data_IF_707232700217
#
_entry.id   IF_707232700217
#
_cell.length_a   1.000
_cell.length_b   1.000
_cell.length_c   1.000
_cell.angle_alpha   90.00
_cell.angle_beta   90.00
_cell.angle_gamma   90.00
#
_symmetry.space_group_name_H-M   'P 1'
#
loop_
_entity.id
_entity.type
_entity.pdbx_description
1 polymer ?
#
# COMPACT_ATOMS: atom_id res chain seq x y z
N UNK A 1 -26.19 4.88 11.58
CA UNK A 1 -25.15 3.97 13.27
C UNK A 1 -24.06 4.06 12.42
N UNK A 2 -23.11 4.83 13.34
CA UNK A 2 -21.68 5.34 13.24
C UNK A 2 -21.05 3.77 14.22
N UNK A 3 -20.50 2.96 12.75
CA UNK A 3 -19.40 1.70 12.46
C UNK A 3 -18.31 2.47 13.45
N UNK A 4 -17.91 0.93 14.37
CA UNK A 4 -16.33 1.64 14.74
C UNK A 4 -15.60 0.70 13.89
N UNK A 5 -14.43 1.45 13.33
CA UNK A 5 -13.72 0.82 12.64
C UNK A 5 -12.19 0.66 12.83
N UNK A 6 -11.33 -0.24 12.74
CA UNK A 6 -10.07 -0.48 13.29
C UNK A 6 -8.67 -0.41 12.02
N UNK A 7 -7.84 0.52 12.07
CA UNK A 7 -7.29 0.70 11.65
C UNK A 7 -5.26 0.19 12.03
N UNK A 8 -4.95 -0.53 12.15
CA UNK A 8 -3.83 -0.99 12.28
C UNK A 8 -1.90 -0.59 11.46
N UNK A 9 -1.64 0.53 11.90
CA UNK A 9 -0.96 0.99 11.20
C UNK A 9 -1.32 2.53 10.67
N UNK A 10 -0.41 3.58 11.22
CA UNK A 10 -0.66 5.01 10.57
C UNK A 10 0.17 5.22 9.24
N UNK A 11 0.95 4.20 8.42
CA UNK A 11 1.82 4.45 7.06
C UNK A 11 0.82 5.36 6.35
N UNK A 12 1.10 5.66 5.05
CA UNK A 12 0.41 6.45 3.95
C UNK A 12 -1.00 5.34 3.73
N UNK A 13 -0.93 4.13 3.31
CA UNK A 13 -2.27 3.62 3.71
C UNK A 13 -3.69 3.66 4.72
N UNK A 14 -2.43 3.21 5.72
CA UNK A 14 -3.29 3.08 6.56
C UNK A 14 -3.95 5.17 7.40
N UNK A 15 -3.05 5.84 7.53
CA UNK A 15 -3.28 7.01 7.64
C UNK A 15 -4.49 8.06 6.62
N UNK A 16 -4.58 7.15 5.34
CA UNK A 16 -5.94 7.71 4.23
C UNK A 16 -6.48 7.03 4.48
N UNK A 17 -6.82 5.78 4.95
CA UNK A 17 -8.09 4.59 5.30
C UNK A 17 -8.64 5.49 6.43
N UNK A 18 -8.20 5.77 7.73
CA UNK A 18 -8.58 6.05 8.96
C UNK A 18 -9.27 7.40 8.36
N UNK A 19 -8.37 8.78 7.61
CA UNK A 19 -8.99 9.88 7.22
C UNK A 19 -10.19 9.58 6.89
N UNK A 20 -10.74 8.72 5.58
CA UNK A 20 -11.56 8.97 4.74
C UNK A 20 -12.64 8.22 5.29
N UNK A 21 -12.46 6.84 6.32
CA UNK A 21 -13.75 6.54 7.35
C UNK A 21 -14.00 7.59 8.24
N UNK A 22 -13.57 8.71 8.74
CA UNK A 22 -13.62 9.73 10.03
C UNK A 22 -14.45 10.48 9.11
N UNK A 23 -14.15 11.27 7.64
CA UNK A 23 -14.32 12.25 6.42
C UNK A 23 -16.08 11.58 6.71
N UNK A 24 -16.30 10.16 6.01
CA UNK A 24 -17.88 9.57 6.35
C UNK A 24 -18.32 9.47 7.58
N UNK A 25 -17.77 10.21 8.92
CA UNK A 25 -18.77 9.78 9.89
C UNK A 25 -18.13 8.81 10.65
N UNK A 26 -17.61 7.89 10.12
CA UNK A 26 -17.45 6.59 10.98
C UNK A 26 -16.56 7.13 12.30
N UNK A 27 -16.65 6.51 13.41
CA UNK A 27 -15.59 6.05 14.55
C UNK A 27 -14.51 5.46 14.12
N UNK A 28 -13.08 5.73 14.24
CA UNK A 28 -12.34 4.89 13.74
C UNK A 28 -11.10 4.66 14.88
N UNK A 29 -10.28 3.91 15.11
CA UNK A 29 -9.41 3.53 16.14
C UNK A 29 -8.25 3.34 15.11
N UNK A 30 -7.11 4.33 15.39
CA UNK A 30 -5.70 3.56 14.70
C UNK A 30 -4.60 3.06 16.09
N UNK A 31 -4.23 1.87 15.64
CA UNK A 31 -3.41 1.02 16.32
C UNK A 31 -2.16 1.44 16.00
N UNK A 32 -1.07 2.40 16.82
CA UNK A 32 -0.14 2.49 16.37
C UNK A 32 0.83 2.68 18.12
N UNK A 33 2.75 1.63 17.78
CA UNK A 33 3.04 1.99 19.06
C UNK A 33 3.42 3.32 19.26
N UNK A 34 3.60 4.58 18.98
CA UNK A 34 3.66 5.66 18.95
C UNK A 34 2.45 6.43 19.29
N UNK A 35 1.48 5.81 18.66
CA UNK A 35 -0.12 6.82 19.18
C UNK A 35 -0.01 7.44 17.81
N UNK A 36 0.31 7.85 16.72
CA UNK A 36 0.56 8.55 15.47
C UNK A 36 -0.81 7.93 15.22
N UNK A 37 -1.28 9.16 13.90
CA UNK A 37 -2.49 8.91 13.40
C UNK A 37 -3.05 10.22 12.94
N UNK A 38 -4.06 10.38 12.04
CA UNK A 38 -4.60 11.55 11.34
C UNK A 38 -5.38 12.49 12.28
N UNK A 39 -5.40 13.46 12.46
CA UNK A 39 -5.69 14.24 13.71
C UNK A 39 -7.29 14.46 13.55
N UNK A 40 -8.46 14.25 13.60
CA UNK A 40 -9.58 13.84 13.16
C UNK A 40 -10.58 13.33 14.84
N UNK A 41 -11.48 14.80 14.28
CA UNK A 41 -13.17 14.50 16.18
C UNK A 41 -13.13 12.46 16.08
N UNK A 42 -13.48 12.33 15.05
CA UNK A 42 -13.67 10.64 14.92
C UNK A 42 -12.88 9.54 14.99
N UNK A 43 -11.80 10.27 15.33
CA UNK A 43 -10.51 9.55 15.51
C UNK A 43 -9.76 9.49 16.50
N UNK A 44 -9.88 8.14 17.29
CA UNK A 44 -9.39 8.10 18.75
C UNK A 44 -8.06 7.22 18.15
N UNK A 45 -6.50 7.40 18.67
CA UNK A 45 -5.29 7.45 18.26
C UNK A 45 -4.84 6.53 19.89
N UNK A 46 -4.69 4.96 19.75
CA UNK A 46 -4.17 4.27 20.56
C UNK A 46 -2.44 3.63 20.58
N UNK A 47 -2.09 3.82 21.95
CA UNK A 47 -0.61 3.24 21.59
C UNK A 47 -0.92 1.56 22.22
N UNK A 48 -1.03 0.73 20.98
CA UNK A 48 -1.47 -0.26 20.99
C UNK A 48 0.29 -1.24 20.20
N UNK A 49 0.54 -2.44 20.69
CA UNK A 49 1.39 -3.58 19.54
C UNK A 49 0.51 -4.33 19.23
N UNK A 50 0.17 -4.28 17.66
CA UNK A 50 -0.83 -5.98 17.27
C UNK A 50 -0.02 -6.97 18.13
N UNK A 51 0.96 -7.35 18.51
CA UNK A 51 1.19 -8.30 18.87
C UNK A 51 0.88 -8.50 20.35
N UNK A 52 0.39 -7.70 21.62
CA UNK A 52 -0.40 -7.87 22.46
C UNK A 52 -1.35 -8.42 22.14
N UNK A 53 -2.16 -9.50 22.51
CA UNK A 53 -3.28 -9.81 22.18
C UNK A 53 -4.67 -9.47 23.29
N UNK A 54 -4.25 -8.82 24.30
CA UNK A 54 -5.54 -8.31 25.28
C UNK A 54 -5.51 -7.13 25.13
N UNK A 55 -4.15 -5.98 24.64
CA UNK A 55 -4.77 -4.84 24.11
C UNK A 55 -5.73 -4.81 22.73
N UNK A 56 -4.79 -6.00 22.21
CA UNK A 56 -5.57 -5.84 20.81
C UNK A 56 -7.10 -6.35 20.70
N UNK A 57 -7.02 -7.37 21.04
CA UNK A 57 -8.82 -7.34 21.59
C UNK A 57 -9.58 -6.41 22.81
N UNK A 58 -9.15 -5.60 23.43
CA UNK A 58 -9.66 -4.50 24.11
C UNK A 58 -9.85 -3.18 22.65
N UNK A 59 -9.35 -3.34 21.88
CA UNK A 59 -9.54 -2.01 20.71
C UNK A 59 -10.43 -2.41 19.65
N UNK A 60 -10.72 -3.90 19.54
CA UNK A 60 -12.04 -3.81 18.69
C UNK A 60 -12.81 -3.87 19.41
N UNK A 61 -13.17 -3.69 20.45
CA UNK A 61 -14.51 -3.55 21.01
C UNK A 61 -14.14 -2.05 21.77
N UNK A 62 -15.61 -1.38 22.19
CA UNK A 62 -15.81 -0.39 22.68
C UNK A 62 -17.19 -0.45 24.05
N UNK A 63 -17.27 0.09 24.46
CA UNK A 63 -18.56 -0.06 25.70
C UNK A 63 -19.68 0.45 24.96
N UNK A 64 -19.83 0.54 23.36
CA UNK A 64 -21.24 1.13 22.57
C UNK A 64 -21.20 0.11 21.37
N UNK A 65 -19.96 -1.23 21.13
CA UNK A 65 -20.11 -1.45 20.02
C UNK A 65 -19.00 -2.75 19.71
N UNK A 66 -18.50 -3.58 18.78
CA UNK A 66 -17.23 -3.99 18.38
C UNK A 66 -17.25 -3.68 16.84
N UNK A 67 -16.22 -3.82 16.51
CA UNK A 67 -15.48 -3.33 14.88
C UNK A 67 -16.13 -4.17 13.93
N UNK A 68 -16.38 -3.71 13.14
CA UNK A 68 -17.03 -3.94 11.83
C UNK A 68 -16.00 -4.41 10.54
N UNK A 69 -15.07 -3.94 10.75
CA UNK A 69 -14.01 -4.13 9.64
C UNK A 69 -12.42 -3.55 10.45
N UNK A 70 -11.22 -4.52 10.44
CA UNK A 70 -9.86 -4.56 10.88
C UNK A 70 -8.96 -4.26 9.66
N UNK A 71 -8.54 -3.18 9.55
CA UNK A 71 -7.60 -2.68 8.52
C UNK A 71 -6.04 -2.85 8.54
N UNK A 72 -5.23 -3.65 8.19
CA UNK A 72 -4.16 -4.04 8.37
C UNK A 72 -2.84 -3.76 7.94
N UNK A 73 -3.17 -2.37 8.29
CA UNK A 73 -1.83 -1.70 7.18
C UNK A 73 -0.53 -1.47 7.88
N UNK A 74 0.09 -2.62 8.76
CA UNK A 74 1.42 -2.48 9.29
C UNK A 74 2.10 -3.40 8.21
N UNK A 75 3.52 -2.85 8.16
CA UNK A 75 4.25 -3.25 7.53
C UNK A 75 5.86 -3.70 8.04
N UNK A 76 6.56 -4.58 7.62
CA UNK A 76 7.91 -4.93 8.67
C UNK A 76 8.67 -3.53 8.84
N UNK A 77 9.76 -3.54 9.81
CA UNK A 77 10.52 -2.51 10.60
C UNK A 77 11.27 -2.24 9.27
N UNK A 78 11.79 -2.57 8.62
CA UNK A 78 12.94 -2.64 7.40
C UNK A 78 12.36 -3.56 6.19
N UNK A 79 12.85 -2.65 4.92
CA UNK A 79 12.32 -3.55 3.93
C UNK A 79 13.20 -4.50 3.66
N UNK A 80 13.15 -5.97 4.29
CA UNK A 80 13.79 -6.60 4.26
C UNK A 80 13.40 -8.11 4.34
N UNK A 81 13.42 -8.91 3.43
CA UNK A 81 12.63 -10.69 3.49
C UNK A 81 12.76 -11.30 5.17
N UNK A 82 14.00 -11.35 5.55
CA UNK A 82 14.53 -11.94 7.03
C UNK A 82 13.11 -11.34 8.22
N UNK A 83 13.32 -9.68 7.81
CA UNK A 83 12.37 -8.86 8.69
C UNK A 83 11.10 -9.31 8.85
N UNK A 84 10.71 -9.44 7.58
CA UNK A 84 9.20 -9.58 6.90
C UNK A 84 8.53 -11.15 7.82
N UNK A 85 9.91 -12.26 7.73
CA UNK A 85 9.30 -13.38 7.82
C UNK A 85 9.39 -13.51 9.22
N UNK A 86 9.92 -12.56 9.80
CA UNK A 86 10.04 -12.91 11.60
C UNK A 86 8.39 -12.09 11.81
N UNK A 87 8.53 -10.83 11.46
CA UNK A 87 7.37 -9.88 12.23
C UNK A 87 5.87 -9.85 11.45
N UNK A 88 5.73 -10.02 10.68
CA UNK A 88 4.09 -10.14 9.79
C UNK A 88 3.83 -11.38 10.26
N UNK A 89 3.87 -12.63 10.18
CA UNK A 89 3.35 -13.56 10.56
C UNK A 89 2.44 -13.65 11.73
N UNK A 90 3.21 -13.45 13.04
CA UNK A 90 2.60 -12.98 14.41
C UNK A 90 1.70 -11.88 13.87
N UNK A 91 2.06 -10.90 13.48
CA UNK A 91 1.17 -9.85 14.19
C UNK A 91 -0.04 -10.18 13.01
N UNK A 92 0.04 -10.71 11.74
CA UNK A 92 -1.17 -10.87 10.84
C UNK A 92 -2.01 -11.73 11.77
N UNK A 93 -1.74 -12.80 12.35
CA UNK A 93 -2.29 -14.19 13.32
C UNK A 93 -3.27 -13.60 14.51
N UNK A 94 -2.26 -12.26 15.05
CA UNK A 94 -2.94 -11.80 16.29
C UNK A 94 -4.31 -11.10 15.94
N UNK A 95 -3.62 -10.36 14.81
CA UNK A 95 -4.81 -9.35 14.12
C UNK A 95 -6.32 -9.78 13.32
N UNK A 96 -5.87 -11.47 12.67
CA UNK A 96 -6.66 -12.23 12.31
C UNK A 96 -7.62 -12.82 13.66
N UNK A 97 -7.27 -13.44 14.43
CA UNK A 97 -8.18 -13.61 15.68
C UNK A 97 -8.66 -12.64 16.57
N UNK A 98 -8.19 -11.73 16.42
CA UNK A 98 -8.74 -10.29 17.26
C UNK A 98 -10.04 -10.28 16.80
N UNK A 99 -10.09 -10.15 15.10
CA UNK A 99 -11.14 -9.52 14.17
C UNK A 99 -11.95 -10.54 14.26
N UNK A 100 -11.72 -11.94 14.03
CA UNK A 100 -12.67 -13.13 14.18
C UNK A 100 -13.65 -12.66 15.21
N UNK A 101 -13.10 -12.49 16.46
CA UNK A 101 -13.51 -13.01 17.60
C UNK A 101 -14.83 -11.64 18.06
N UNK A 102 -14.63 -10.78 16.87
CA UNK A 102 -15.98 -9.65 16.72
C UNK A 102 -16.88 -10.02 15.20
N UNK A 103 -16.22 -11.23 15.14
CA UNK A 103 -17.28 -11.29 13.81
C UNK A 103 -16.96 -10.28 12.69
N UNK A 104 -15.46 -9.42 12.33
CA UNK A 104 -15.09 -8.32 11.47
C UNK A 104 -14.15 -9.48 10.86
N UNK A 105 -14.09 -9.00 9.41
CA UNK A 105 -13.64 -8.88 8.16
C UNK A 105 -12.23 -8.13 8.23
N UNK A 106 -10.91 -8.94 7.87
CA UNK A 106 -9.58 -8.17 7.57
C UNK A 106 -9.23 -7.54 6.36
N UNK A 107 -8.87 -6.47 6.37
CA UNK A 107 -9.14 -5.80 5.18
C UNK A 107 -7.06 -5.55 4.68
N UNK A 108 -6.33 -6.25 3.74
CA UNK A 108 -4.98 -5.81 3.73
C UNK A 108 -4.60 -4.81 2.51
N UNK A 109 -4.22 -4.00 2.32
CA UNK A 109 -3.46 -3.59 1.41
C UNK A 109 -2.18 -4.58 0.38
N UNK A 110 -2.23 -5.54 -0.55
CA UNK A 110 -1.61 -6.17 -0.61
C UNK A 110 -0.71 -5.65 -1.78
N UNK A 111 0.54 -6.05 -2.13
CA UNK A 111 1.79 -5.58 -3.28
C UNK A 111 1.28 -7.04 -4.34
N UNK A 112 2.31 -6.49 -5.71
CA UNK A 112 2.81 -7.33 -6.67
C UNK A 112 3.30 -8.15 -6.63
N UNK A 113 4.09 -8.57 -5.47
CA UNK A 113 5.38 -9.49 -5.01
C UNK A 113 4.95 -10.55 -5.09
N UNK A 114 3.81 -11.31 -4.69
CA UNK A 114 3.23 -12.61 -4.27
C UNK A 114 2.80 -13.05 -6.06
N UNK A 115 2.81 -11.83 -7.22
CA UNK A 115 2.66 -13.17 -8.41
C UNK A 115 3.56 -13.19 -9.61
N UNK A 116 3.87 -14.72 -9.99
CA UNK A 116 4.72 -15.46 -10.45
C UNK A 116 4.78 -14.86 -11.61
N UNK A 117 4.29 -14.39 -12.52
CA UNK A 117 4.38 -13.71 -13.80
C UNK A 117 3.90 -12.85 -14.02
N UNK A 118 5.10 -11.88 -14.27
CA UNK A 118 5.54 -10.18 -14.53
C UNK A 118 5.59 -9.56 -15.85
N UNK A 119 5.58 -10.30 -16.56
CA UNK A 119 5.97 -10.24 -18.15
C UNK A 119 4.80 -9.70 -18.61
N UNK A 120 3.51 -9.60 -18.30
CA UNK A 120 2.36 -9.32 -19.00
C UNK A 120 1.75 -8.76 -17.85
N UNK A 121 0.57 -7.86 -17.75
CA UNK A 121 -0.45 -7.45 -17.22
C UNK A 121 -0.92 -8.55 -16.37
N UNK A 122 -0.67 -8.12 -14.83
CA UNK A 122 -1.25 -8.52 -13.29
C UNK A 122 -2.87 -8.55 -13.01
N UNK A 123 -3.37 -9.26 -13.77
CA UNK A 123 -4.92 -9.16 -13.18
C UNK A 123 -5.11 -9.94 -11.42
N UNK A 124 -6.19 -10.01 -11.32
CA UNK A 124 -6.86 -10.78 -10.34
C UNK A 124 -6.77 -12.33 -9.64
N UNK A 125 -6.48 -12.91 -11.39
CA UNK A 125 -6.88 -13.99 -11.33
C UNK A 125 -5.07 -14.47 -11.76
N UNK A 126 -4.22 -13.97 -11.76
CA UNK A 126 -2.95 -14.09 -12.18
C UNK A 126 -2.12 -14.71 -10.96
N UNK A 127 -1.26 -16.21 -11.36
CA UNK A 127 -0.91 -16.71 -10.34
C UNK A 127 -0.13 -15.92 -9.18
N UNK A 128 -0.05 -16.39 -7.94
CA UNK A 128 -0.04 -15.33 -6.43
C UNK A 128 0.71 -16.73 -5.69
N UNK A 129 1.51 -17.59 -6.39
CA UNK A 129 2.90 -18.44 -6.09
C UNK A 129 4.50 -18.04 -6.51
N UNK A 130 5.14 -16.62 -6.46
CA UNK A 130 6.16 -16.59 -6.77
C UNK A 130 6.94 -16.72 -5.30
N UNK A 131 8.35 -17.46 -5.60
CA UNK A 131 9.26 -18.27 -4.50
C UNK A 131 10.07 -17.02 -3.98
N UNK A 132 10.98 -17.08 -3.10
CA UNK A 132 12.37 -16.68 -2.73
C UNK A 132 11.54 -15.27 -1.80
N UNK A 133 12.73 -14.49 -1.40
CA UNK A 133 12.94 -13.68 -0.66
C UNK A 133 11.56 -12.83 0.06
N UNK A 134 11.07 -11.38 -0.51
CA UNK A 134 10.20 -10.86 -0.51
C UNK A 134 8.77 -10.99 -1.10
N UNK A 135 9.18 -12.08 -2.35
CA UNK A 135 8.03 -12.71 -3.01
C UNK A 135 7.37 -13.43 -2.74
N UNK A 136 8.12 -14.57 -1.68
CA UNK A 136 8.36 -15.69 -1.61
C UNK A 136 7.68 -15.42 0.39
N UNK A 137 7.52 -14.57 1.12
CA UNK A 137 7.56 -14.23 2.20
C UNK A 137 5.75 -13.50 1.66
N UNK A 138 5.37 -12.93 0.67
CA UNK A 138 4.24 -12.32 0.63
C UNK A 138 3.04 -13.75 0.01
N UNK A 139 3.75 -14.79 -0.71
CA UNK A 139 3.20 -16.38 -0.84
C UNK A 139 2.36 -16.98 0.28
N UNK A 140 3.31 -16.94 1.33
CA UNK A 140 3.25 -17.25 2.16
C UNK A 140 2.35 -16.45 3.68
N UNK A 141 2.37 -15.58 3.42
CA UNK A 141 1.37 -14.56 3.80
C UNK A 141 -0.31 -14.70 3.79
N UNK A 142 -0.18 -15.04 2.10
CA UNK A 142 -1.24 -15.01 1.21
C UNK A 142 -2.07 -16.57 1.91
N UNK A 143 -1.26 -17.38 1.71
CA UNK A 143 -1.33 -19.02 1.97
C UNK A 143 -2.03 -19.19 4.03
N UNK A 144 -1.57 -18.23 4.43
CA UNK A 144 -1.64 -18.37 5.85
C UNK A 144 -3.19 -18.07 6.18
N UNK A 145 -3.27 -16.96 5.07
CA UNK A 145 -4.81 -16.14 5.22
C UNK A 145 -5.93 -16.65 5.03
N UNK A 146 -5.60 -17.50 3.84
CA UNK A 146 -6.65 -18.14 3.47
C UNK A 146 -7.11 -19.59 3.88
N UNK A 147 -5.74 -19.68 4.82
CA UNK A 147 -6.30 -20.82 5.64
C UNK A 147 -6.99 -20.69 7.37
N UNK A 148 -7.49 -19.47 7.71
CA UNK A 148 -7.35 -18.33 8.25
C UNK A 148 -9.05 -18.89 8.80
N UNK A 149 -9.50 -18.79 9.78
CA UNK A 149 -11.35 -19.07 10.09
C UNK A 149 -11.47 -17.56 9.33
N UNK A 150 -10.80 -16.05 9.57
CA UNK A 150 -11.67 -14.70 10.39
C UNK A 150 -11.27 -14.91 8.68
N UNK A 151 -12.90 -13.88 7.57
CA UNK A 151 -12.64 -13.42 6.63
C UNK A 151 -11.92 -12.27 5.91
N UNK A 152 -11.12 -12.61 4.76
CA UNK A 152 -10.15 -11.24 4.64
C UNK A 152 -10.73 -10.73 3.55
N UNK A 153 -9.90 -9.49 2.76
CA UNK A 153 -10.05 -9.18 1.48
C UNK A 153 -8.63 -8.78 1.38
N UNK A 154 -7.42 -8.79 0.29
CA UNK A 154 -6.79 -8.02 0.22
C UNK A 154 -6.64 -7.45 -0.87
N UNK A 155 -6.49 -6.14 -0.97
CA UNK A 155 -6.54 -5.23 -2.18
C UNK A 155 -5.49 -4.82 -2.65
N UNK A 156 -5.15 -5.23 -3.88
CA UNK A 156 -3.78 -5.15 -4.72
C UNK A 156 -3.34 -3.68 -4.99
N UNK A 157 -2.20 -3.41 -4.77
CA UNK A 157 -1.84 -1.81 -5.64
C UNK A 157 -0.03 -2.61 -5.81
N UNK A 158 0.19 -1.63 -7.06
CA UNK A 158 1.63 -1.37 -7.63
C UNK A 158 2.34 -0.49 -6.79
N UNK A 159 3.32 0.21 -7.25
CA UNK A 159 4.24 1.22 -6.53
C UNK A 159 2.72 2.58 -6.45
N UNK A 160 3.36 2.57 -4.49
CA UNK A 160 2.24 4.03 -3.89
C UNK A 160 2.70 5.21 -5.13
N UNK A 161 1.65 6.18 -4.95
CA UNK A 161 1.62 7.49 -5.16
C UNK A 161 1.23 8.56 -4.19
N UNK A 162 1.16 9.29 -4.16
CA UNK A 162 -0.31 10.52 -3.19
C UNK A 162 0.10 11.36 -2.26
N UNK A 163 -0.80 12.01 -1.36
CA UNK A 163 -0.02 12.53 -0.08
C UNK A 163 0.19 11.61 1.01
N UNK A 164 1.22 12.01 1.93
CA UNK A 164 2.04 10.88 2.92
C UNK A 164 2.74 9.46 2.72
N UNK A 165 2.77 9.67 1.29
CA UNK A 165 3.88 8.81 0.82
C UNK A 165 5.11 9.27 0.46
N UNK A 166 6.13 8.79 1.32
CA UNK A 166 7.46 9.46 1.82
C UNK A 166 8.29 8.47 0.85
N UNK A 167 8.22 7.50 1.86
CA UNK A 167 9.94 6.10 1.48
C UNK A 167 9.27 5.65 0.00
N UNK A 168 8.61 5.73 -0.80
CA UNK A 168 8.00 5.11 -2.23
C UNK A 168 9.49 5.78 -2.68
N UNK A 169 9.38 5.28 -4.38
CA UNK A 169 10.32 5.97 -6.10
C UNK A 169 9.29 7.06 -6.58
N UNK A 170 8.16 6.82 -6.20
CA UNK A 170 7.24 7.96 -6.72
C UNK A 170 7.40 9.02 -5.41
N UNK A 171 8.03 8.89 -4.63
CA UNK A 171 7.75 9.70 -3.12
C UNK A 171 8.96 10.68 -2.67
N UNK A 172 9.76 10.72 -1.75
CA UNK A 172 10.77 11.71 -1.26
C UNK A 172 11.68 11.30 -2.89
N UNK A 173 12.10 10.32 -3.57
CA UNK A 173 13.30 9.69 -4.07
C UNK A 173 12.93 10.80 -5.80
N UNK A 174 11.42 11.28 -6.07
CA UNK A 174 11.01 12.19 -7.12
C UNK A 174 10.56 13.93 -6.46
N UNK A 175 9.50 13.76 -6.16
CA UNK A 175 8.69 14.78 -5.30
C UNK A 175 9.80 15.86 -5.10
N UNK A 176 10.41 16.08 -4.46
CA UNK A 176 11.03 16.96 -3.99
C UNK A 176 12.60 17.36 -5.29
N UNK A 177 12.89 16.46 -5.74
CA UNK A 177 13.76 16.68 -6.82
C UNK A 177 13.18 17.37 -7.97
N UNK A 178 12.07 17.08 -8.20
CA UNK A 178 11.29 17.57 -9.21
C UNK A 178 11.01 19.16 -9.03
N UNK A 179 10.16 19.20 -7.70
CA UNK A 179 10.12 20.75 -6.98
C UNK A 179 11.19 21.84 -6.59
N UNK A 180 12.40 21.03 -6.45
CA UNK A 180 13.48 21.65 -6.67
C UNK A 180 14.16 21.96 -8.25
N UNK A 181 14.06 21.84 -9.18
CA UNK A 181 14.23 21.33 -10.58
C UNK A 181 15.48 20.80 -10.50
N UNK A 182 15.65 19.79 -10.10
CA UNK A 182 17.11 18.92 -10.42
C UNK A 182 16.74 17.69 -11.43
N UNK A 183 17.45 17.09 -11.81
CA UNK A 183 17.61 16.27 -12.26
C UNK A 183 16.72 14.73 -11.43
N UNK A 184 15.86 14.22 -11.88
CA UNK A 184 15.53 13.06 -10.92
C UNK A 184 16.16 11.60 -11.59
N UNK A 185 16.70 11.21 -10.69
CA UNK A 185 17.39 9.90 -10.98
C UNK A 185 16.61 8.55 -10.62
N UNK A 186 16.29 7.57 -10.82
CA UNK A 186 15.06 6.68 -11.10
C UNK A 186 15.89 5.50 -11.13
N UNK A 187 15.48 4.14 -10.73
CA UNK A 187 15.77 2.94 -10.55
C UNK A 187 15.50 2.27 -12.06
N UNK A 188 16.18 1.62 -12.51
CA UNK A 188 16.21 1.12 -13.53
C UNK A 188 16.20 2.07 -15.19
N UNK A 189 14.92 1.38 -16.22
CA UNK A 189 14.91 1.97 -16.81
C UNK A 189 13.96 3.36 -16.81
N UNK A 190 13.52 4.72 -17.10
CA UNK A 190 12.97 5.49 -17.13
C UNK A 190 11.85 5.45 -17.80
N UNK A 191 12.10 4.81 -18.97
CA UNK A 191 11.28 5.02 -19.83
C UNK A 191 10.38 3.38 -20.33
N UNK A 192 10.21 2.61 -19.49
CA UNK A 192 9.39 0.90 -19.49
C UNK A 192 8.00 1.79 -18.53
N UNK A 193 7.24 0.99 -18.84
CA UNK A 193 5.94 1.38 -18.36
C UNK A 193 5.56 0.34 -16.73
N UNK A 194 4.99 0.99 -16.35
CA UNK A 194 5.05 0.90 -14.80
C UNK A 194 3.91 1.15 -14.45
N UNK A 195 2.93 0.39 -13.43
CA UNK A 195 1.23 1.29 -12.82
C UNK A 195 2.31 1.62 -11.25
N UNK A 196 1.04 3.04 -11.25
CA UNK A 196 1.37 3.56 -10.25
C UNK A 196 0.24 3.91 -9.26
N UNK A 197 -0.16 3.31 -8.35
CA UNK A 197 -1.34 3.33 -7.56
C UNK A 197 -1.80 4.31 -6.51
N UNK A 198 -2.80 5.28 -7.17
CA UNK A 198 -2.77 6.10 -5.57
C UNK A 198 -3.39 5.82 -4.71
N UNK A 199 -2.90 6.32 -3.49
CA UNK A 199 -3.35 5.81 -2.12
C UNK A 199 -4.57 6.26 -1.36
N UNK A 200 -4.79 7.54 -1.89
CA UNK A 200 -6.36 7.56 -1.60
C UNK A 200 -7.33 6.47 -2.15
N UNK A 201 -7.33 6.09 -4.02
CA UNK A 201 -7.96 4.73 -4.80
C UNK A 201 -7.79 3.65 -4.14
N UNK A 202 -6.14 3.40 -3.44
CA UNK A 202 -6.43 2.35 -2.93
C UNK A 202 -7.00 2.02 -1.38
N UNK A 203 -7.12 2.90 -0.93
CA UNK A 203 -7.53 3.17 1.02
C UNK A 203 -9.62 3.45 0.42
N UNK A 204 -10.29 4.08 -0.62
CA UNK A 204 -11.61 4.00 -1.27
C UNK A 204 -11.82 2.67 -1.38
N UNK A 205 -11.11 2.07 -1.98
CA UNK A 205 -11.42 0.42 -2.09
C UNK A 205 -11.00 -0.52 -1.55
N UNK A 206 -10.58 -0.57 -0.39
CA UNK A 206 -10.48 -0.84 0.84
C UNK A 206 -11.53 -0.70 1.50
N UNK A 207 -11.74 0.49 1.79
CA UNK A 207 -13.12 1.13 2.72
C UNK A 207 -14.53 0.19 2.13
N UNK A 208 -14.59 0.08 0.36
CA UNK A 208 -15.71 -0.44 -0.26
C UNK A 208 -16.03 -1.85 0.19
N UNK A 209 -14.62 -2.30 -0.14
CA UNK A 209 -14.47 -4.27 -0.30
C UNK A 209 -15.01 -4.38 1.37
N UNK A 210 -14.71 -3.74 2.76
CA UNK A 210 -14.90 -4.32 4.05
C UNK A 210 -16.41 -4.61 4.30
N UNK A 211 -17.08 -3.37 3.54
CA UNK A 211 -18.33 -3.64 3.33
C UNK A 211 -19.22 -4.41 2.50
N UNK A 212 -18.90 -5.27 1.84
CA UNK A 212 -18.99 -6.07 0.65
C UNK A 212 -18.79 -7.40 1.34
N UNK A 213 -19.43 -8.48 2.03
CA UNK A 213 -19.55 -9.79 2.59
C UNK A 213 -19.57 -10.47 1.14
N UNK A 214 -19.98 -10.13 0.28
CA UNK A 214 -19.51 -11.34 -1.11
C UNK A 214 -17.72 -10.69 -1.97
N UNK A 215 -17.76 -10.13 -1.80
CA UNK A 215 -15.89 -9.79 -1.71
C UNK A 215 -14.99 -10.54 -0.91
N UNK A 216 -15.30 -11.30 0.78
CA UNK A 216 -14.52 -11.38 1.33
C UNK A 216 -14.11 -12.84 0.93
N UNK A 217 -12.82 -12.96 1.08
CA UNK A 217 -11.67 -14.39 0.88
C UNK A 217 -11.66 -14.10 -0.48
N UNK A 218 -11.63 -12.88 -1.18
CA UNK A 218 -11.42 -12.39 -3.00
C UNK A 218 -9.79 -11.49 -2.75
N UNK A 219 -9.46 -11.39 -4.54
CA UNK A 219 -8.47 -10.38 -4.59
C UNK A 219 -9.19 -9.20 -5.32
N UNK A 220 -8.90 -8.11 -5.01
CA UNK A 220 -9.40 -7.18 -5.78
C UNK A 220 -7.82 -6.25 -6.20
N UNK A 221 -7.72 -5.45 -7.10
CA UNK A 221 -6.90 -4.68 -7.72
C UNK A 221 -7.77 -2.99 -7.43
N UNK A 222 -6.82 -2.20 -6.82
CA UNK A 222 -7.24 -1.19 -6.77
C UNK A 222 -6.94 -0.21 -7.98
N UNK A 223 -8.40 0.54 -8.03
CA UNK A 223 -7.96 1.50 -9.24
C UNK A 223 -7.06 1.98 -9.29
N UNK A 224 -6.51 1.75 -10.52
CA UNK A 224 -4.79 2.48 -10.91
C UNK A 224 -5.09 2.80 -12.77
N UNK A 225 -4.74 3.95 -12.33
CA UNK A 225 -4.60 4.68 -13.87
C UNK A 225 -3.36 3.79 -14.85
N UNK A 226 -3.52 3.87 -16.28
CA UNK A 226 -3.15 3.26 -17.26
C UNK A 226 -1.41 3.25 -16.81
N UNK A 227 -0.53 2.53 -17.32
CA UNK A 227 0.69 2.43 -16.51
C UNK A 227 1.24 3.57 -17.92
N UNK A 228 1.88 3.99 -16.82
CA UNK A 228 3.00 5.03 -17.11
C UNK A 228 4.58 4.79 -16.84
N UNK A 229 5.63 5.58 -17.59
CA UNK A 229 6.70 5.59 -17.34
C UNK A 229 7.38 6.48 -16.11
N UNK A 230 8.31 5.96 -15.30
CA UNK A 230 8.65 6.95 -14.68
C UNK A 230 9.42 8.22 -15.07
N UNK A 231 9.21 8.73 -16.18
CA UNK A 231 9.14 10.10 -17.04
C UNK A 231 8.33 11.02 -16.72
N UNK A 232 6.80 9.90 -17.59
CA UNK A 232 5.94 10.68 -17.61
C UNK A 232 4.84 11.01 -15.93
N UNK A 233 5.49 9.74 -14.99
CA UNK A 233 5.12 10.64 -13.76
C UNK A 233 6.03 12.19 -13.25
N UNK A 234 7.19 12.06 -13.61
CA UNK A 234 8.32 13.04 -13.24
C UNK A 234 7.63 14.32 -13.66
N UNK A 235 7.05 14.26 -14.73
CA UNK A 235 6.43 15.25 -15.88
C UNK A 235 5.11 15.94 -15.37
N UNK A 236 4.54 14.48 -14.79
CA UNK A 236 3.08 14.92 -14.42
C UNK A 236 3.27 16.02 -12.96
N UNK A 237 4.35 15.71 -12.42
CA UNK A 237 4.33 16.10 -11.04
C UNK A 237 4.97 17.90 -11.27
N UNK A 238 5.59 17.88 -12.33
CA UNK A 238 6.27 19.34 -12.68
C UNK A 238 5.59 19.78 -13.13
N UNK A 239 4.12 19.74 -14.60
CA UNK A 239 2.99 20.45 -14.76
C UNK A 239 2.40 20.83 -13.66
N UNK A 240 2.18 19.25 -12.66
CA UNK A 240 1.18 20.66 -11.43
C UNK A 240 1.99 21.43 -10.69
N UNK A 241 3.09 21.35 -10.72
CA UNK A 241 3.81 22.64 -9.86
C UNK A 241 3.87 23.26 -10.33
N UNK A 242 3.41 23.74 -11.96
CA UNK A 242 3.69 25.12 -12.46
C UNK A 242 5.43 24.69 -12.85
N UNK A 243 6.11 23.93 -13.15
CA UNK A 243 7.28 23.77 -13.35
C UNK A 243 7.67 23.26 -15.11
N UNK A 244 8.97 23.64 -15.74
CA UNK A 244 9.03 22.68 -16.83
C UNK A 244 9.58 21.48 -16.73
N UNK A 245 9.09 20.50 -17.44
CA UNK A 245 9.56 19.19 -17.57
C UNK A 245 10.99 18.49 -17.02
N UNK A 246 11.43 17.79 -15.94
CA UNK A 246 12.34 17.75 -15.31
C UNK A 246 13.49 16.69 -16.72
N UNK A 247 14.67 16.57 -16.34
CA UNK A 247 15.31 15.61 -16.83
C UNK A 247 15.55 14.44 -16.23
N UNK A 248 15.08 13.45 -16.18
CA UNK A 248 14.99 11.64 -15.53
C UNK A 248 16.21 10.70 -16.52
N UNK A 249 17.25 10.41 -15.56
CA UNK A 249 17.70 9.47 -16.01
C UNK A 249 17.75 8.15 -15.05
N UNK A 250 17.91 7.52 -15.50
CA UNK A 250 18.49 5.82 -14.97
C UNK A 250 19.67 5.90 -14.08
N UNK A 251 19.38 5.42 -13.01
CA UNK A 251 20.45 4.66 -12.60
C UNK A 251 20.35 3.44 -13.20
N UNK A 252 22.32 3.00 -13.40
CA UNK A 252 22.53 2.01 -14.00
C UNK A 252 22.20 0.35 -13.23
N UNK A 253 21.24 -0.68 -13.72
CA UNK A 253 21.11 -1.62 -12.63
C UNK A 253 22.09 -2.21 -12.39
N UNK A 254 23.52 -2.17 -12.93
CA UNK A 254 24.80 -2.91 -13.03
C UNK A 254 25.22 -2.57 -11.31
N UNK A 255 24.88 -1.04 -11.27
CA UNK A 255 25.80 -0.20 -10.08
C UNK A 255 24.49 -1.11 -9.04
N UNK A 256 23.20 -1.04 -9.24
CA UNK A 256 22.31 -1.99 -8.08
C UNK A 256 23.14 -3.11 -7.66
N UNK A 257 23.36 -3.96 -8.48
CA UNK A 257 23.68 -5.77 -8.85
C UNK A 257 25.51 -5.06 -7.89
N UNK A 258 26.04 -4.38 -8.02
CA UNK A 258 27.47 -4.34 -7.98
C UNK A 258 27.49 -4.15 -6.39
N UNK A 259 26.65 -2.89 -6.15
CA UNK A 259 26.51 -2.66 -4.57
C UNK A 259 25.66 -3.63 -3.30
N UNK A 260 25.25 -4.65 -4.83
CA UNK A 260 24.18 -5.90 -3.69
C UNK A 260 25.25 -6.75 -3.11
N UNK A 261 26.48 -7.37 -3.58
CA UNK A 261 27.73 -8.26 -2.93
C UNK A 261 28.11 -7.25 -1.32
N UNK A 262 28.16 -5.92 -1.28
CA UNK A 262 28.79 -5.16 -0.25
C UNK A 262 27.58 -5.07 0.83
N UNK A 263 26.48 -4.51 0.53
CA UNK A 263 25.59 -4.08 0.98
C UNK A 263 24.17 -4.92 1.02
N UNK A 264 23.47 -5.32 1.96
CA UNK A 264 22.55 -5.70 2.51
C UNK A 264 21.20 -5.21 1.62
N UNK A 265 21.19 -3.68 1.85
CA UNK A 265 19.91 -3.03 1.86
C UNK A 265 19.97 -3.36 0.11
N UNK A 266 21.37 -3.25 -0.58
CA UNK A 266 21.31 -2.83 -2.03
C UNK A 266 20.94 -4.30 -2.61
N UNK A 267 20.94 -5.64 -1.97
CA UNK A 267 20.81 -6.88 -2.50
C UNK A 267 19.34 -6.84 -2.38
N UNK A 268 18.66 -6.27 -1.63
CA UNK A 268 17.11 -6.23 -1.06
C UNK A 268 16.01 -5.48 -2.55
N UNK A 269 17.01 -4.34 -2.77
CA UNK A 269 16.27 -3.72 -3.96
C UNK A 269 17.38 -4.54 -5.07
N UNK A 270 18.33 -4.92 -5.46
CA UNK A 270 18.50 -5.75 -6.64
C UNK A 270 17.65 -6.79 -6.99
N UNK A 271 16.86 -7.46 -5.68
CA UNK A 271 15.66 -8.66 -6.02
C UNK A 271 14.72 -7.60 -6.65
N UNK A 272 14.05 -6.82 -6.36
CA UNK A 272 13.06 -5.58 -6.80
C UNK A 272 13.21 -5.22 -7.82
N UNK A 273 14.47 -4.91 -9.00
CA UNK A 273 14.74 -4.42 -9.89
C UNK A 273 14.12 -4.73 -11.01
N UNK A 274 13.77 -5.84 -11.33
CA UNK A 274 12.79 -6.45 -12.63
C UNK A 274 11.51 -5.26 -12.58
N UNK A 275 10.65 -5.00 -11.18
CA UNK A 275 10.00 -4.20 -11.73
C UNK A 275 10.22 -2.73 -12.54
N UNK A 276 11.68 -2.23 -12.86
CA UNK A 276 12.05 -0.66 -13.56
C UNK A 276 12.63 -1.23 -14.34
N UNK A 277 12.89 -2.32 -14.39
CA UNK A 277 13.62 -3.23 -15.99
C UNK A 277 12.78 -3.32 -17.33
N UNK A 278 11.76 -3.88 -16.78
CA UNK A 278 11.00 -4.16 -17.33
C UNK A 278 9.26 -3.89 -17.03
N UNK A 279 8.80 -3.84 -18.41
CA UNK A 279 7.06 -3.41 -18.21
C UNK A 279 6.75 -4.06 -17.01
N UNK A 280 5.73 -3.36 -16.03
CA UNK A 280 5.71 -4.01 -14.38
C UNK A 280 4.36 -3.34 -14.33
N UNK A 281 3.00 -4.12 -14.93
CA UNK A 281 1.67 -3.25 -15.33
C UNK A 281 0.38 -4.26 -14.33
N UNK A 282 -0.37 -3.61 -13.79
CA UNK A 282 -1.25 -4.19 -13.35
C UNK A 282 -2.76 -3.67 -13.41
N UNK A 283 -3.43 -4.87 -13.90
CA UNK A 283 -5.01 -4.33 -14.99
C UNK A 283 -5.63 -4.77 -13.75
N UNK A 284 -6.76 -3.67 -13.08
CA UNK A 284 -7.88 -3.05 -12.45
C UNK A 284 -9.18 -3.10 -12.65
N UNK A 285 -9.34 -3.83 -13.99
CA UNK A 285 -10.41 -2.83 -14.61
C UNK A 285 -11.95 -3.97 -14.35
N UNK A 286 -11.30 -5.64 -13.54
CA UNK A 286 -12.24 -6.47 -12.96
C UNK A 286 -12.47 -5.64 -11.83
N UNK A 287 -12.18 -5.28 -10.76
CA UNK A 287 -12.49 -4.72 -9.81
C UNK A 287 -13.10 -2.93 -9.92
N UNK A 288 -12.55 -2.48 -10.84
CA UNK A 288 -13.44 -1.15 -11.46
C UNK A 288 -14.66 -1.40 -11.74
N UNK A 289 -14.98 -2.80 -12.21
CA UNK A 289 -16.55 -2.68 -12.60
C UNK A 289 -17.28 -3.59 -11.76
N UNK A 290 -16.72 -3.99 -10.89
CA UNK A 290 -17.25 -5.01 -9.40
C UNK A 290 -17.32 -3.73 -8.29
N UNK A 291 -16.49 -2.74 -8.08
CA UNK A 291 -17.23 -1.73 -7.18
C UNK A 291 -17.65 -0.53 -7.86
N UNK A 292 -17.96 -0.43 -9.17
CA UNK A 292 -18.60 0.99 -9.83
C UNK A 292 -17.62 2.16 -9.27
N UNK A 293 -15.92 1.86 -9.22
CA UNK A 293 -15.12 3.09 -9.40
C UNK A 293 -14.82 2.82 -10.36
N UNK A 294 -13.66 4.38 -10.16
CA UNK A 294 -12.34 4.16 -11.32
C UNK A 294 -11.28 4.74 -11.26
N UNK A 295 -9.73 4.83 -11.08
CA UNK A 295 -8.58 6.07 -10.75
C UNK A 295 -9.21 7.00 -10.94
N UNK A 296 -8.19 7.78 -10.25
CA UNK A 296 -8.23 9.03 -9.96
C UNK A 296 -7.41 9.82 -11.07
N UNK A 297 -7.87 10.54 -12.09
CA UNK A 297 -7.05 10.87 -13.37
C UNK A 297 -5.97 11.46 -12.72
N UNK A 298 -4.87 11.34 -13.29
CA UNK A 298 -3.41 11.37 -13.10
C UNK A 298 -3.07 13.23 -12.60
N UNK A 299 -3.40 13.74 -13.44
CA UNK A 299 -3.47 15.59 -13.04
C UNK A 299 -4.02 15.25 -11.79
N UNK A 300 -5.10 15.09 -11.56
CA UNK A 300 -5.58 15.71 -10.16
C UNK A 300 -4.96 15.07 -9.21
N UNK A 301 -4.36 13.22 -9.10
CA UNK A 301 -3.70 12.56 -8.30
C UNK A 301 -2.37 13.38 -7.89
N UNK A 302 -2.15 14.05 -8.95
CA UNK A 302 -0.43 14.90 -8.84
C UNK A 302 -0.24 15.93 -8.49
N UNK A 303 -1.39 16.96 -8.56
CA UNK A 303 -1.91 17.94 -8.02
C UNK A 303 -1.84 17.73 -6.67
N UNK A 304 -2.40 16.49 -5.96
CA UNK A 304 -2.73 16.90 -4.64
C UNK A 304 -1.36 16.42 -4.55
N UNK A 305 -0.98 14.97 -4.26
CA UNK A 305 0.49 14.43 -4.16
C UNK A 305 1.63 15.93 -4.18
N UNK A 306 1.45 16.37 -4.96
CA UNK A 306 2.47 18.32 -5.30
C UNK A 306 2.09 19.07 -4.11
N UNK A 307 0.76 19.55 -3.90
CA UNK A 307 0.29 20.33 -2.97
C UNK A 307 0.60 20.27 -1.16
N UNK A 308 0.54 18.15 -1.03
CA UNK A 308 1.09 17.83 0.14
C UNK A 308 2.55 17.98 0.22
N UNK A 309 3.21 17.52 -0.53
CA UNK A 309 4.56 17.98 -0.89
C UNK A 309 5.05 19.46 -0.32
N UNK A 310 4.50 20.20 -1.24
CA UNK A 310 4.68 21.86 -1.05
C UNK A 310 4.83 22.43 0.53
N UNK A 311 3.55 21.78 1.42
CA UNK A 311 2.79 22.10 2.53
C UNK A 311 3.31 21.59 3.43
N UNK A 312 4.48 21.09 3.46
CA UNK A 312 5.62 20.17 4.63
C UNK A 312 6.94 21.02 5.09
#
# INVERSE_FOLDING_TARGET
>A
VQELHVVAGAGPVGHTVAAQLAEQGHRVRVLTRSGSGPDHPNVERLRVDVNDRDALAGAVRDGTGTAVAVYMCIHGSAYRADVWERELPGAETTVLDAAGAVGAAVVFPESLYSYRDTDRPMTEDSPRDASGGKRGVRTRLLAARAAHATPTVGVVASDFFGPHVRTAHAGERMVPVVLAGRTVRVLGSPDVPHSFTYVPDLAAAMIAAAGRPDLWNRVLHAPTAPALTQRELAGAYATAAGLPSPSVGAIPSWMVRAGSVVSRDMRELAEMLYQFTDPFVMDSTATEKTLGSSPTPLPEAAAATVRWWQNR
#
